data_IF_443308843149
#
_entry.id   IF_443308843149
#
_cell.length_a   1.000
_cell.length_b   1.000
_cell.length_c   1.000
_cell.angle_alpha   90.00
_cell.angle_beta   90.00
_cell.angle_gamma   90.00
#
_symmetry.space_group_name_H-M   'P 1'
#
loop_
_entity.id
_entity.type
_entity.pdbx_description
1 polymer ?
#
# COMPACT_ATOMS: atom_id res chain seq x y z
N UNK A 1 -4.71 -7.75 9.89
CA UNK A 1 -3.25 -8.05 10.30
C UNK A 1 -3.48 -9.51 10.14
N UNK A 2 -1.95 -10.01 9.86
CA UNK A 2 -2.11 -11.82 9.36
C UNK A 2 -1.70 -12.35 10.68
N UNK A 3 -1.20 -13.33 10.56
CA UNK A 3 -0.87 -15.01 11.48
C UNK A 3 0.05 -14.72 12.50
N UNK A 4 -1.08 -14.16 13.39
CA UNK A 4 -0.24 -14.00 14.84
C UNK A 4 1.22 -14.88 15.15
N UNK A 5 1.99 -14.57 15.38
CA UNK A 5 3.67 -15.73 15.68
C UNK A 5 4.33 -16.26 14.47
N UNK A 6 3.61 -16.13 13.56
CA UNK A 6 4.17 -16.91 11.90
C UNK A 6 5.71 -16.32 12.04
N UNK A 7 5.49 -15.23 11.47
CA UNK A 7 7.44 -14.68 11.35
C UNK A 7 8.44 -15.07 12.41
N UNK A 8 8.19 -15.55 13.70
CA UNK A 8 9.34 -15.69 15.16
C UNK A 8 9.60 -17.07 14.18
N UNK A 9 8.68 -18.32 13.52
CA UNK A 9 8.76 -19.24 13.27
C UNK A 9 9.71 -19.88 11.81
N UNK A 10 9.51 -18.29 11.23
CA UNK A 10 9.94 -18.69 10.01
C UNK A 10 11.51 -18.67 9.70
N UNK A 11 11.86 -17.19 11.17
CA UNK A 11 13.12 -16.79 11.26
C UNK A 11 14.40 -17.62 10.76
N UNK A 12 14.47 -19.14 10.47
CA UNK A 12 15.47 -19.43 10.59
C UNK A 12 15.95 -19.58 9.18
N UNK A 13 14.74 -19.93 8.02
CA UNK A 13 14.60 -19.77 6.71
C UNK A 13 14.38 -18.28 5.78
N UNK A 14 14.78 -17.27 6.79
CA UNK A 14 14.76 -15.89 6.40
C UNK A 14 16.17 -15.29 6.05
N UNK A 15 16.28 -14.99 5.04
CA UNK A 15 17.84 -14.75 4.33
C UNK A 15 17.65 -12.96 4.47
N UNK A 16 18.24 -12.68 4.94
CA UNK A 16 18.66 -10.81 5.13
C UNK A 16 19.40 -10.76 3.37
N UNK A 17 18.39 -9.85 2.59
CA UNK A 17 18.80 -9.39 0.61
C UNK A 17 19.18 -8.28 0.66
N UNK A 18 20.12 -7.53 -0.54
CA UNK A 18 19.79 -6.02 -0.62
C UNK A 18 19.11 -5.94 -1.71
N UNK A 19 18.23 -5.32 -2.22
CA UNK A 19 17.28 -4.62 -3.45
C UNK A 19 18.39 -4.87 -4.64
N UNK A 20 19.53 -4.88 -4.86
CA UNK A 20 20.42 -4.62 -5.42
C UNK A 20 19.61 -6.04 -6.10
N UNK A 21 19.81 -7.05 -5.26
CA UNK A 21 19.61 -8.32 -5.56
C UNK A 21 18.41 -9.18 -7.15
N UNK A 22 17.19 -7.79 -6.80
CA UNK A 22 16.33 -8.11 -7.62
C UNK A 22 16.08 -6.54 -8.80
N UNK A 23 17.44 -6.56 -9.25
CA UNK A 23 17.32 -5.74 -10.28
C UNK A 23 16.67 -6.21 -11.66
N UNK A 24 16.00 -5.61 -12.28
CA UNK A 24 15.23 -5.90 -13.47
C UNK A 24 14.28 -6.55 -12.93
N UNK A 25 13.42 -7.29 -11.89
CA UNK A 25 12.78 -8.04 -11.47
C UNK A 25 11.36 -6.65 -11.31
N UNK A 26 10.53 -7.83 -11.41
CA UNK A 26 8.83 -7.71 -10.84
C UNK A 26 8.61 -7.86 -9.66
N UNK A 27 8.53 -7.29 -8.88
CA UNK A 27 8.04 -7.08 -7.34
C UNK A 27 6.52 -6.40 -7.16
N UNK A 28 5.92 -7.61 -6.43
CA UNK A 28 4.20 -7.50 -5.86
C UNK A 28 4.31 -6.45 -4.52
N UNK A 29 3.74 -5.33 -4.73
CA UNK A 29 3.91 -4.29 -3.31
C UNK A 29 2.05 -4.47 -3.12
N UNK A 30 1.91 -5.01 -1.26
CA UNK A 30 1.07 -4.57 -0.81
C UNK A 30 0.56 -3.13 -0.72
N UNK A 31 -0.33 -2.13 -1.04
CA UNK A 31 -0.51 -1.30 -0.94
C UNK A 31 -0.81 -0.73 0.68
N UNK A 32 -1.99 -1.21 0.63
CA UNK A 32 -2.54 -0.93 2.47
C UNK A 32 -1.43 -0.65 3.51
N UNK A 33 -0.57 -2.10 3.23
CA UNK A 33 0.56 -2.02 4.23
C UNK A 33 1.33 -0.94 4.31
N UNK A 34 1.52 -0.24 2.73
CA UNK A 34 2.30 1.01 2.98
C UNK A 34 1.77 2.26 3.42
N UNK A 35 0.59 2.37 2.87
CA UNK A 35 -0.47 3.26 3.19
C UNK A 35 -0.91 3.63 4.49
N UNK A 36 -0.95 2.68 5.56
CA UNK A 36 -1.30 2.61 6.89
C UNK A 36 0.19 3.06 7.86
N UNK A 37 0.98 2.44 6.89
CA UNK A 37 2.28 3.23 7.74
C UNK A 37 2.97 4.73 7.04
N UNK A 38 2.48 4.77 6.04
CA UNK A 38 2.22 6.37 5.99
C UNK A 38 1.32 7.37 6.95
N UNK A 39 -0.07 6.62 6.94
CA UNK A 39 -0.62 7.39 7.53
C UNK A 39 -0.74 7.36 8.83
N UNK A 40 0.10 6.47 9.85
CA UNK A 40 0.85 6.63 10.85
C UNK A 40 1.52 7.97 11.54
N UNK A 41 2.50 8.40 10.24
CA UNK A 41 3.38 9.45 10.20
C UNK A 41 2.57 10.44 10.37
N UNK A 42 1.45 10.38 10.16
CA UNK A 42 0.68 12.04 9.68
C UNK A 42 -0.92 11.89 10.42
N UNK A 43 -1.08 10.74 11.82
CA UNK A 43 -2.32 10.31 12.01
C UNK A 43 -2.86 12.03 13.08
N UNK A 44 -1.73 12.84 13.26
CA UNK A 44 -2.82 14.08 14.17
C UNK A 44 -3.54 14.76 12.96
N UNK A 45 -3.18 15.14 11.96
CA UNK A 45 -3.31 15.43 10.68
C UNK A 45 -4.68 14.70 10.24
N UNK A 46 -4.46 13.48 10.32
CA UNK A 46 -5.76 12.54 9.42
C UNK A 46 -7.11 12.85 10.69
N UNK A 47 -6.53 12.70 11.58
CA UNK A 47 -7.86 12.88 12.90
C UNK A 47 -9.01 14.50 13.09
N UNK A 48 -7.22 15.17 12.60
CA UNK A 48 -7.58 16.41 12.82
C UNK A 48 -8.68 17.09 11.54
N UNK A 49 -9.04 16.18 10.17
CA UNK A 49 -8.98 16.38 8.99
C UNK A 49 -8.39 17.60 8.33
N UNK A 50 -6.92 17.95 9.17
CA UNK A 50 -6.09 18.75 8.29
C UNK A 50 -6.21 18.45 6.92
N UNK A 51 -5.66 18.72 6.10
CA UNK A 51 -5.41 18.27 4.52
C UNK A 51 -3.45 18.47 4.45
N UNK A 52 -3.79 16.40 3.96
CA UNK A 52 -2.16 16.29 4.64
C UNK A 52 -1.77 15.27 3.65
N UNK A 53 -0.15 15.22 3.12
CA UNK A 53 0.08 14.69 1.98
C UNK A 53 1.10 13.63 2.30
N UNK A 54 1.41 13.49 3.61
CA UNK A 54 2.32 12.68 4.34
C UNK A 54 2.29 11.06 3.70
N UNK A 55 1.17 10.79 3.73
CA UNK A 55 1.04 9.12 3.56
C UNK A 55 1.42 8.37 1.74
N UNK A 56 1.31 10.15 1.24
CA UNK A 56 1.27 9.85 -0.10
C UNK A 56 2.78 10.21 -0.41
N UNK A 57 3.45 10.83 0.57
CA UNK A 57 4.62 11.54 0.02
C UNK A 57 6.13 10.20 0.55
N UNK A 58 5.15 9.19 1.57
CA UNK A 58 6.08 8.41 2.09
C UNK A 58 6.03 6.94 1.28
N UNK A 59 4.53 6.75 0.28
CA UNK A 59 4.22 6.12 -0.66
C UNK A 59 5.28 6.02 -1.40
N UNK A 60 5.42 7.48 -2.33
CA UNK A 60 6.02 7.75 -3.41
C UNK A 60 7.42 7.45 -3.23
N UNK A 61 8.25 8.02 -2.19
CA UNK A 61 9.68 7.81 -1.73
C UNK A 61 9.91 6.25 -1.59
N UNK A 62 8.87 5.54 -1.15
CA UNK A 62 9.51 4.09 -1.53
C UNK A 62 9.37 3.90 -2.74
N UNK A 63 8.30 3.73 -3.40
CA UNK A 63 7.99 3.28 -4.76
C UNK A 63 9.72 4.10 -5.80
N UNK A 64 10.44 5.16 -5.85
CA UNK A 64 11.20 5.96 -6.06
C UNK A 64 12.71 5.10 -5.94
N UNK A 65 12.59 4.50 -4.49
CA UNK A 65 13.23 4.03 -4.25
C UNK A 65 13.71 2.49 -4.83
N UNK A 66 12.63 1.76 -4.92
CA UNK A 66 12.59 0.68 -6.00
C UNK A 66 12.87 1.01 -7.10
N UNK A 67 12.63 1.67 -7.77
CA UNK A 67 12.56 2.39 -9.29
C UNK A 67 14.55 2.54 -9.65
N UNK A 68 15.11 3.22 -8.51
CA UNK A 68 16.19 3.51 -8.48
C UNK A 68 17.37 2.22 -8.50
N UNK A 69 16.59 1.18 -7.84
CA UNK A 69 17.47 -0.23 -8.27
C UNK A 69 17.22 -0.39 -9.27
N UNK A 70 16.35 -0.08 -10.35
CA UNK A 70 15.96 -0.71 -11.41
C UNK A 70 15.04 -2.09 -11.21
N UNK A 71 14.15 -1.82 -10.06
CA UNK A 71 12.87 -2.94 -10.20
C UNK A 71 11.56 -2.03 -10.47
N UNK A 72 10.32 -3.14 -10.96
CA UNK A 72 9.89 -2.82 -11.75
C UNK A 72 8.28 -2.67 -10.41
N UNK A 73 8.31 -1.70 -10.00
CA UNK A 73 6.73 -2.08 -8.46
C UNK A 73 5.27 -2.54 -9.36
N UNK A 74 5.06 -3.76 -9.17
CA UNK A 74 3.46 -4.10 -9.30
C UNK A 74 2.84 -3.75 -7.63
N UNK A 75 1.79 -2.70 -7.78
CA UNK A 75 1.35 -2.10 -6.92
C UNK A 75 -0.19 -2.67 -7.01
N UNK A 76 -0.58 -3.41 -5.57
CA UNK A 76 -1.45 -3.65 -5.63
C UNK A 76 -2.26 -3.29 -4.39
N UNK A 77 -3.48 -2.86 -4.90
CA UNK A 77 -5.01 -2.39 -3.92
C UNK A 77 -5.89 -3.64 -3.58
N UNK A 78 -5.86 -3.77 -2.44
CA UNK A 78 -7.14 -4.57 -1.84
C UNK A 78 -8.57 -3.95 -2.75
N UNK A 79 -9.22 -4.92 -3.24
CA UNK A 79 -10.33 -4.40 -3.75
C UNK A 79 -11.85 -4.31 -2.76
N UNK A 80 -12.93 -5.38 -3.19
CA UNK A 80 -14.15 -5.44 -2.04
C UNK A 80 -13.78 -6.07 -0.54
N UNK A 81 -14.42 -6.28 -0.19
CA UNK A 81 -14.27 -6.78 1.25
C UNK A 81 -14.98 -8.51 1.07
N UNK A 82 -14.07 -9.37 1.60
CA UNK A 82 -14.32 -10.69 1.46
C UNK A 82 -15.32 -10.87 2.69
N UNK A 83 -16.68 -11.57 2.19
CA UNK A 83 -17.46 -12.27 3.41
C UNK A 83 -16.67 -13.03 4.32
N UNK A 84 -16.00 -13.69 4.47
CA UNK A 84 -15.03 -14.66 5.59
C UNK A 84 -14.02 -13.78 6.03
N UNK A 85 -13.86 -12.51 5.70
CA UNK A 85 -13.18 -11.69 6.67
C UNK A 85 -14.16 -10.59 7.74
N UNK A 86 -15.53 -10.79 7.16
CA UNK A 86 -16.38 -9.73 8.01
C UNK A 86 -16.10 -9.82 9.30
N UNK A 87 -15.72 -10.57 10.34
CA UNK A 87 -15.49 -11.12 11.83
C UNK A 87 -14.17 -10.02 11.78
N UNK A 88 -12.92 -10.14 11.12
CA UNK A 88 -12.22 -9.57 11.60
C UNK A 88 -11.87 -8.02 11.81
N UNK A 89 -12.86 -8.26 9.86
CA UNK A 89 -12.67 -6.30 9.98
C UNK A 89 -14.01 -5.94 11.15
N UNK A 90 -15.07 -6.29 11.70
CA UNK A 90 -16.27 -5.75 12.31
C UNK A 90 -15.19 -5.53 13.82
N UNK A 91 -14.08 -6.51 14.19
CA UNK A 91 -13.59 -6.35 15.51
C UNK A 91 -12.44 -5.18 15.13
N UNK A 92 -11.94 -4.57 13.80
CA UNK A 92 -11.26 -4.00 13.76
C UNK A 92 -11.86 -2.22 13.86
N UNK A 93 -12.91 -2.82 13.20
CA UNK A 93 -14.03 -0.87 13.54
C UNK A 93 -14.31 -1.24 14.95
N UNK A 94 -14.44 -1.85 15.80
CA UNK A 94 -14.42 -2.32 17.46
C UNK A 94 -14.01 -1.15 18.33
N UNK A 95 -12.80 -1.33 17.82
CA UNK A 95 -11.12 -1.06 18.16
C UNK A 95 -10.66 0.43 17.91
N UNK A 96 -11.44 0.55 16.65
CA UNK A 96 -10.98 2.69 15.98
C UNK A 96 -12.03 2.82 16.19
N UNK A 97 -12.59 3.70 16.93
CA UNK A 97 -13.77 5.20 16.72
C UNK A 97 -13.61 5.50 15.50
N UNK A 98 -13.79 4.88 14.28
CA UNK A 98 -13.72 5.47 12.82
C UNK A 98 -15.29 5.86 12.32
N UNK A 99 -16.64 5.76 12.98
CA UNK A 99 -17.16 6.42 12.98
C UNK A 99 -17.92 8.10 11.80
N UNK A 100 -16.36 8.81 11.37
CA UNK A 100 -16.99 9.92 10.53
C UNK A 100 -15.79 10.24 9.49
N UNK A 101 -14.93 9.13 9.09
CA UNK A 101 -14.26 8.98 8.20
C UNK A 101 -14.84 8.37 6.95
N UNK A 102 -15.80 8.58 6.05
CA UNK A 102 -16.52 7.99 4.45
C UNK A 102 -15.92 9.11 3.37
N UNK A 103 -14.62 9.73 4.01
CA UNK A 103 -14.24 10.85 2.96
C UNK A 103 -12.51 10.51 2.21
N UNK A 104 -12.17 8.62 3.30
CA UNK A 104 -10.56 8.91 2.80
C UNK A 104 -9.88 9.14 1.22
N UNK A 105 -10.75 8.93 0.44
CA UNK A 105 -10.67 8.89 -1.29
C UNK A 105 -11.34 10.49 -1.50
N UNK A 106 -10.45 11.43 -1.45
CA UNK A 106 -11.07 12.70 -2.77
C UNK A 106 -10.70 12.13 -4.23
N UNK A 107 -11.82 11.79 -4.88
CA UNK A 107 -11.19 11.41 -6.19
C UNK A 107 -10.27 12.79 -6.69
N UNK A 108 -9.45 12.65 -6.99
CA UNK A 108 -8.60 13.74 -7.61
C UNK A 108 -6.72 13.81 -7.25
N UNK A 109 -6.58 13.59 -5.79
CA UNK A 109 -5.39 13.48 -5.47
C UNK A 109 -4.06 12.63 -6.11
N UNK A 110 -4.27 11.46 -6.43
CA UNK A 110 -3.45 10.58 -7.27
C UNK A 110 -2.92 11.09 -8.78
N UNK A 111 -3.69 11.22 -9.45
CA UNK A 111 -3.69 12.09 -10.25
C UNK A 111 -2.74 13.31 -11.24
N UNK A 112 -2.51 13.77 -10.24
CA UNK A 112 -1.35 14.63 -10.35
C UNK A 112 -0.05 14.14 -9.95
N UNK A 113 0.16 13.40 -9.07
CA UNK A 113 1.70 13.00 -8.97
C UNK A 113 1.78 11.53 -9.75
N UNK A 114 0.79 10.90 -10.86
CA UNK A 114 1.78 9.78 -11.73
C UNK A 114 1.39 10.67 -12.99
N UNK A 115 2.30 11.74 -13.27
CA UNK A 115 2.83 12.24 -14.70
C UNK A 115 4.29 12.00 -15.15
N UNK A 116 4.88 10.74 -14.07
CA UNK A 116 5.98 10.48 -14.96
C UNK A 116 5.28 8.75 -15.54
N UNK A 117 5.20 8.55 -16.26
CA UNK A 117 4.51 7.53 -17.63
C UNK A 117 3.96 6.55 -16.97
N UNK A 118 3.45 6.13 -16.19
CA UNK A 118 2.22 5.04 -15.81
C UNK A 118 1.39 4.37 -16.44
N UNK A 119 1.79 3.16 -17.23
CA UNK A 119 1.19 2.49 -17.69
C UNK A 119 0.53 1.84 -16.79
N UNK A 120 -0.45 2.07 -16.27
CA UNK A 120 -2.29 1.77 -15.96
C UNK A 120 -2.64 0.18 -17.20
N UNK A 121 -2.43 -0.74 -16.57
CA UNK A 121 -2.92 -2.14 -16.55
C UNK A 121 -4.16 -2.38 -15.79
N UNK A 122 -5.24 -2.18 -16.35
CA UNK A 122 -6.16 -2.48 -15.75
C UNK A 122 -6.31 -4.33 -15.98
N UNK A 123 -6.32 -5.24 -15.11
CA UNK A 123 -5.91 -6.97 -15.06
C UNK A 123 -7.45 -7.21 -14.06
N UNK A 124 -8.22 -7.26 -15.63
CA UNK A 124 -9.99 -8.12 -15.40
C UNK A 124 -10.39 -8.65 -14.08
N UNK A 125 -9.60 -8.62 -13.12
CA UNK A 125 -9.77 -9.94 -12.04
C UNK A 125 -10.57 -8.68 -10.91
N UNK A 126 -11.97 -8.86 -10.64
CA UNK A 126 -12.86 -7.37 -9.64
C UNK A 126 -12.47 -7.78 -8.47
N UNK A 127 -11.23 -8.14 -8.04
CA UNK A 127 -11.06 -8.11 -6.46
C UNK A 127 -9.59 -7.77 -6.42
N UNK A 128 -8.89 -7.02 -7.15
CA UNK A 128 -7.30 -6.42 -7.08
C UNK A 128 -7.38 -5.30 -8.04
N UNK A 129 -6.68 -4.16 -7.44
CA UNK A 129 -6.91 -3.39 -8.67
C UNK A 129 -5.30 -3.36 -8.57
N UNK A 130 -4.91 -3.64 -9.78
CA UNK A 130 -2.83 -3.71 -9.94
C UNK A 130 -2.29 -2.35 -10.87
N UNK A 131 -1.60 -1.59 -10.26
CA UNK A 131 -0.82 -0.82 -10.68
C UNK A 131 0.66 -1.15 -11.20
N UNK A 132 0.78 -1.15 -12.65
CA UNK A 132 2.65 -1.35 -12.84
C UNK A 132 2.77 -0.17 -13.20
N UNK A 133 3.92 0.12 -12.87
CA UNK A 133 4.99 1.42 -12.64
C UNK A 133 6.54 1.02 -13.07
N UNK A 134 6.57 1.65 -14.42
CA UNK A 134 8.06 1.63 -15.41
C UNK A 134 8.40 2.70 -15.41
N UNK A 135 9.70 3.00 -14.88
CA UNK A 135 10.56 4.06 -15.80
C UNK A 135 10.55 3.42 -17.26
N UNK A 136 10.55 4.53 -18.43
CA UNK A 136 10.68 4.39 -19.44
C UNK A 136 12.21 4.93 -20.02
#
# INVERSE_FOLDING_TARGET
MGVTGLLPLLKPICSKTHLENFRRMRVGIDAYSWLHKGAHGCAVDLCTSSPTTGYVSYFSHRLRMLLHYGIVPVVVFDGDRLPMKSNEESERKRFVHWTSCSLWFPPGSFSHLLRQKVSMRECGTAVLKTVEIRLN
#
